data_IF_847020489121
#
_entry.id   IF_847020489121
#
_cell.length_a   1.000
_cell.length_b   1.000
_cell.length_c   1.000
_cell.angle_alpha   90.00
_cell.angle_beta   90.00
_cell.angle_gamma   90.00
#
_symmetry.space_group_name_H-M   'P 1'
#
loop_
_entity.id
_entity.type
_entity.pdbx_description
1 polymer ?
#
# COMPACT_ATOMS: atom_id res chain seq x y z
N UNK A 1 15.87 -2.84 15.12
CA UNK A 1 14.85 -3.58 15.62
C UNK A 1 13.29 -3.05 14.72
N UNK A 2 13.02 -3.59 13.98
CA UNK A 2 11.39 -2.58 13.19
C UNK A 2 10.61 -2.86 13.78
N UNK A 3 9.44 -1.85 14.38
CA UNK A 3 8.07 -2.10 15.21
C UNK A 3 7.64 -3.34 14.35
N UNK A 4 6.78 -3.71 15.53
CA UNK A 4 5.66 -4.53 15.35
C UNK A 4 4.32 -3.85 14.46
N UNK A 5 3.99 -2.68 14.39
CA UNK A 5 3.11 -2.21 13.10
C UNK A 5 3.43 -2.01 12.10
N UNK A 6 5.13 -1.72 12.00
CA UNK A 6 5.50 -1.71 10.60
C UNK A 6 5.95 -3.18 10.08
N UNK A 7 5.91 -4.17 10.70
CA UNK A 7 5.56 -5.59 10.61
C UNK A 7 4.61 -6.13 9.77
N UNK A 8 3.46 -5.70 10.51
CA UNK A 8 2.18 -6.01 10.02
C UNK A 8 1.81 -5.03 8.74
N UNK A 9 2.60 -3.97 8.30
CA UNK A 9 2.45 -3.04 7.39
C UNK A 9 3.29 -3.76 5.81
N UNK A 10 3.91 -3.92 6.53
CA UNK A 10 4.93 -5.55 5.39
C UNK A 10 4.08 -6.61 4.74
N UNK A 11 3.85 -7.35 6.58
CA UNK A 11 3.09 -8.43 5.59
C UNK A 11 1.55 -8.18 4.99
N UNK A 12 0.92 -7.28 5.45
CA UNK A 12 -0.09 -6.86 4.50
C UNK A 12 0.28 -6.25 3.09
N UNK A 13 1.94 -5.38 2.53
CA UNK A 13 2.10 -5.82 1.18
C UNK A 13 2.79 -6.42 0.65
N UNK A 14 3.34 -7.90 1.35
CA UNK A 14 3.53 -9.03 0.89
C UNK A 14 1.92 -9.87 0.49
N UNK A 15 1.21 -9.53 0.95
CA UNK A 15 -0.33 -10.55 0.79
C UNK A 15 -1.09 -10.00 -0.19
N UNK A 16 -0.93 -8.60 -0.54
CA UNK A 16 -1.31 -7.93 -1.47
C UNK A 16 -1.16 -8.05 -2.89
N UNK A 17 0.65 -8.41 -3.07
CA UNK A 17 1.52 -8.64 -4.06
C UNK A 17 1.01 -9.86 -4.11
N UNK A 18 0.82 -10.99 -3.43
CA UNK A 18 0.78 -12.92 -3.20
C UNK A 18 -0.78 -12.91 -3.88
N UNK A 19 -2.16 -11.83 -3.66
CA UNK A 19 -3.46 -12.27 -4.13
C UNK A 19 -3.50 -11.19 -5.64
N UNK A 20 -2.55 -10.41 -5.92
CA UNK A 20 -2.53 -10.31 -7.70
C UNK A 20 -1.71 -11.20 -8.35
N UNK A 21 -1.10 -12.08 -7.64
CA UNK A 21 0.32 -13.27 -7.99
C UNK A 21 1.36 -12.20 -8.66
N UNK A 22 1.52 -10.73 -8.09
CA UNK A 22 2.75 -10.08 -8.39
C UNK A 22 4.33 -11.04 -7.98
N UNK A 23 5.24 -11.16 -9.09
CA UNK A 23 6.41 -12.24 -8.32
C UNK A 23 7.41 -11.08 -7.30
N UNK A 24 7.27 -9.91 -7.28
CA UNK A 24 7.68 -8.75 -6.70
C UNK A 24 6.86 -7.93 -5.52
N UNK A 25 7.56 -7.26 -4.40
CA UNK A 25 6.69 -7.00 -3.59
C UNK A 25 7.22 -5.15 -3.94
N UNK A 26 6.92 -4.52 -4.79
CA UNK A 26 7.31 -3.03 -5.22
C UNK A 26 6.32 -1.81 -3.91
N UNK A 27 6.99 -0.96 -4.45
CA UNK A 27 6.62 0.56 -3.97
C UNK A 27 4.88 0.67 -3.54
N UNK A 28 4.53 -0.02 -4.37
CA UNK A 28 2.73 0.63 -4.92
C UNK A 28 2.16 -0.76 -3.95
N UNK A 29 2.70 -1.64 -3.97
CA UNK A 29 2.34 -2.40 -2.47
C UNK A 29 2.59 -2.04 -1.20
N UNK A 30 3.59 -1.62 -0.60
CA UNK A 30 3.69 -0.62 0.39
C UNK A 30 3.27 0.24 0.72
N UNK A 31 2.34 1.43 -0.24
CA UNK A 31 1.47 2.37 -0.38
C UNK A 31 0.01 2.18 0.00
N UNK A 32 0.07 0.95 -0.89
CA UNK A 32 -1.15 0.05 -0.62
C UNK A 32 -1.45 -0.36 1.39
N UNK A 33 -0.62 -0.88 1.35
CA UNK A 33 -0.27 -1.42 2.86
C UNK A 33 -0.84 0.00 3.74
N UNK A 34 0.02 0.77 3.86
CA UNK A 34 -0.14 2.31 4.26
C UNK A 34 -0.83 2.44 4.58
N UNK A 35 -2.10 2.88 3.69
CA UNK A 35 -3.10 3.29 3.21
C UNK A 35 -4.33 2.46 4.05
N UNK A 36 -4.08 1.54 4.18
CA UNK A 36 -4.81 0.44 5.17
C UNK A 36 -4.21 0.81 6.80
N UNK A 37 -3.67 1.69 7.04
CA UNK A 37 -3.36 2.05 8.41
C UNK A 37 -3.84 2.93 8.72
N UNK A 38 -4.26 3.72 10.07
CA UNK A 38 -4.84 4.81 10.37
C UNK A 38 -3.44 6.28 10.70
N UNK A 39 -3.02 5.59 10.93
CA UNK A 39 -1.65 6.02 11.47
C UNK A 39 -0.71 6.67 9.48
N UNK A 40 -0.83 5.96 9.26
CA UNK A 40 -0.50 6.22 7.65
C UNK A 40 -1.44 7.20 6.84
N UNK A 41 -2.56 7.10 7.00
CA UNK A 41 -3.74 7.92 6.53
C UNK A 41 -3.89 9.19 6.87
N UNK A 42 -3.64 9.13 8.42
CA UNK A 42 -3.08 10.48 8.83
C UNK A 42 -2.37 10.96 8.59
N UNK A 43 -1.00 10.56 8.07
CA UNK A 43 0.03 11.33 7.47
C UNK A 43 -0.48 11.82 6.35
N UNK A 44 -0.65 11.06 5.87
CA UNK A 44 -1.15 11.30 4.33
C UNK A 44 -1.86 12.48 4.26
N UNK A 45 -3.26 12.39 4.77
CA UNK A 45 -4.07 13.67 4.72
C UNK A 45 -3.73 14.74 5.35
N UNK A 46 -2.99 14.50 6.24
CA UNK A 46 -1.90 16.07 7.15
C UNK A 46 -1.10 16.72 6.09
N UNK A 47 -0.27 15.73 5.22
CA UNK A 47 0.56 16.32 4.30
C UNK A 47 -0.50 16.73 2.98
N UNK A 48 -1.90 16.92 2.90
CA UNK A 48 -2.38 17.57 1.62
C UNK A 48 -2.94 16.42 0.74
N UNK A 49 -2.39 15.18 1.01
CA UNK A 49 -2.90 13.90 0.26
C UNK A 49 -4.40 13.56 -0.08
N UNK A 50 -4.90 12.48 -0.82
CA UNK A 50 -6.44 12.43 -0.59
C UNK A 50 -5.93 10.52 -1.07
N UNK A 51 -6.82 10.00 -0.07
CA UNK A 51 -6.40 8.25 0.47
C UNK A 51 -7.90 7.72 -0.97
N UNK A 52 -8.94 8.33 -1.57
CA UNK A 52 -9.75 8.46 -2.52
C UNK A 52 -9.25 7.91 -3.50
N UNK A 53 -8.76 9.35 -3.90
CA UNK A 53 -7.47 9.29 -5.34
C UNK A 53 -6.25 8.76 -5.24
N UNK A 54 -5.85 8.42 -4.42
CA UNK A 54 -4.61 7.47 -4.53
C UNK A 54 -5.21 5.92 -4.43
N UNK A 55 -6.01 5.51 -3.81
CA UNK A 55 -6.57 4.21 -4.07
C UNK A 55 -7.01 3.78 -5.27
N UNK A 56 -7.88 4.94 -6.00
CA UNK A 56 -8.29 4.69 -7.58
C UNK A 56 -7.31 4.51 -8.01
N UNK A 57 -6.05 5.34 -8.24
CA UNK A 57 -5.00 5.45 -9.01
C UNK A 57 -4.11 4.08 -9.06
N UNK A 58 -3.86 3.78 -7.60
CA UNK A 58 -3.07 2.11 -7.18
C UNK A 58 -3.97 1.15 -8.23
N UNK A 59 -5.32 1.03 -8.04
CA UNK A 59 -6.22 0.41 -8.62
C UNK A 59 -5.94 0.02 -9.82
N UNK A 60 -5.88 1.52 -10.82
CA UNK A 60 -5.64 1.90 -12.00
C UNK A 60 -4.49 1.39 -12.56
N UNK A 61 -3.25 1.17 -11.68
CA UNK A 61 -1.73 0.97 -11.87
C UNK A 61 -1.29 -0.45 -11.80
N UNK A 62 -2.53 -1.00 -10.88
CA UNK A 62 -2.99 -2.58 -11.06
C UNK A 62 -2.95 -3.37 -12.00
N UNK A 63 -4.07 -2.63 -12.99
CA UNK A 63 -5.06 -3.13 -13.73
C UNK A 63 -3.95 -2.94 -15.04
N UNK A 64 -3.51 -1.97 -15.05
CA UNK A 64 -2.34 -1.66 -16.44
C UNK A 64 -1.07 -2.39 -16.64
N UNK A 65 -0.51 -2.92 -14.81
CA UNK A 65 0.87 -3.40 -14.96
C UNK A 65 0.57 -5.15 -14.11
N UNK A 66 0.89 -6.03 -15.05
CA UNK A 66 0.96 -7.29 -14.80
C UNK A 66 2.55 -7.63 -14.35
N UNK A 67 2.83 -7.56 -13.38
CA UNK A 67 4.06 -7.51 -12.74
C UNK A 67 4.33 -8.99 -12.20
#
# INVERSE_FOLDING_TARGET
>A
MISKALSETLGLAVKEAKKRRHEYVGTEHLLYAIMQDNTGTDIIENCGGNIENLSRSLENFFRMRVE
#
